data_IF_326934986688
#
_entry.id   IF_326934986688
#
_cell.length_a   1.000
_cell.length_b   1.000
_cell.length_c   1.000
_cell.angle_alpha   90.00
_cell.angle_beta   90.00
_cell.angle_gamma   90.00
#
_symmetry.space_group_name_H-M   'P 1'
#
loop_
_entity.id
_entity.type
_entity.pdbx_description
1 polymer ?
#
# COMPACT_ATOMS: atom_id res chain seq x y z
N UNK A 1 -13.89 -8.98 5.19
CA UNK A 1 -12.70 -8.29 4.68
C UNK A 1 -12.71 -8.75 3.32
N UNK A 2 -12.26 -7.77 2.66
CA UNK A 2 -12.36 -7.66 1.18
C UNK A 2 -10.79 -8.42 1.15
N UNK A 3 -10.74 -9.72 0.22
CA UNK A 3 -9.44 -10.16 -0.28
C UNK A 3 -8.73 -9.02 -1.15
N UNK A 4 -7.45 -8.63 -0.56
CA UNK A 4 -6.65 -7.97 -0.76
C UNK A 4 -5.43 -8.74 -2.14
N UNK A 5 -6.13 -10.19 -2.48
CA UNK A 5 -5.18 -10.75 -2.82
C UNK A 5 -5.50 -10.91 -4.73
N UNK A 6 -6.50 -9.93 -5.20
CA UNK A 6 -6.40 -9.87 -6.41
C UNK A 6 -6.21 -8.92 -7.24
N UNK A 7 -6.63 -7.64 -6.86
CA UNK A 7 -5.80 -6.55 -7.48
C UNK A 7 -5.01 -6.13 -8.06
N UNK A 8 -3.93 -6.91 -6.78
CA UNK A 8 -2.07 -7.50 -7.48
C UNK A 8 -2.47 -8.28 -9.04
N UNK A 9 -3.22 -8.77 -9.37
CA UNK A 9 -3.26 -9.77 -10.79
C UNK A 9 -3.36 -9.11 -12.06
N UNK A 10 -4.62 -8.01 -11.75
CA UNK A 10 -4.77 -6.80 -12.28
C UNK A 10 -4.00 -6.10 -12.89
N UNK A 11 -3.24 -5.67 -11.60
CA UNK A 11 -1.99 -4.78 -12.14
C UNK A 11 -0.82 -5.38 -13.17
N UNK A 12 -0.44 -6.75 -13.34
CA UNK A 12 0.37 -7.04 -13.48
C UNK A 12 0.74 -7.41 -14.82
N UNK A 13 -0.94 -7.35 -15.31
CA UNK A 13 -1.41 -8.48 -16.63
C UNK A 13 -1.01 -7.21 -17.81
N UNK A 14 -0.90 -6.21 -17.83
CA UNK A 14 -1.44 -5.49 -19.26
C UNK A 14 -0.31 -3.82 -19.16
N UNK A 15 0.54 -3.32 -19.63
CA UNK A 15 0.86 -2.45 -19.73
C UNK A 15 0.07 -1.32 -19.55
N UNK A 16 -0.98 -1.13 -20.25
CA UNK A 16 -1.79 -0.17 -20.00
C UNK A 16 -3.09 -0.35 -19.15
N UNK A 17 -3.67 0.65 -18.73
CA UNK A 17 -5.11 0.37 -17.69
C UNK A 17 -5.79 1.48 -17.94
N UNK A 18 -7.77 1.06 -18.04
CA UNK A 18 -8.23 2.38 -18.08
C UNK A 18 -8.84 3.22 -16.44
N UNK A 19 -9.23 4.23 -16.84
CA UNK A 19 -9.40 4.89 -16.01
C UNK A 19 -10.33 4.33 -14.36
N UNK A 20 -10.98 3.63 -15.43
CA UNK A 20 -11.90 2.76 -14.08
C UNK A 20 -11.28 1.85 -13.09
N UNK A 21 -10.01 1.02 -13.67
CA UNK A 21 -9.79 -0.07 -13.20
C UNK A 21 -8.43 0.67 -12.54
N UNK A 22 -8.18 1.72 -12.89
CA UNK A 22 -7.63 2.87 -12.34
C UNK A 22 -7.52 3.20 -11.21
N UNK A 23 -9.37 3.53 -10.83
CA UNK A 23 -10.07 3.91 -9.89
C UNK A 23 -10.07 2.81 -8.93
N UNK A 24 -10.43 1.49 -9.12
CA UNK A 24 -10.96 0.96 -8.79
C UNK A 24 -9.56 0.11 -7.59
N UNK A 25 -8.75 0.37 -8.34
CA UNK A 25 -7.30 -0.15 -7.78
C UNK A 25 -6.99 0.41 -6.59
N UNK A 26 -6.61 1.89 -6.88
CA UNK A 26 -6.39 3.30 -6.00
C UNK A 26 -7.59 3.31 -5.06
N UNK A 27 -8.81 2.45 -5.01
CA UNK A 27 -9.59 2.41 -3.62
C UNK A 27 -9.06 0.96 -2.89
N UNK A 28 -8.37 0.11 -3.55
CA UNK A 28 -8.20 -1.18 -3.48
C UNK A 28 -9.20 -1.66 -3.31
N UNK A 29 -10.19 -2.35 -4.69
CA UNK A 29 -11.34 -2.88 -4.66
C UNK A 29 -11.17 -3.73 -6.24
N UNK A 30 -11.90 -4.53 -6.79
CA UNK A 30 -11.66 -5.47 -7.26
C UNK A 30 -12.08 -4.70 -8.84
N UNK A 31 -11.78 -4.36 -10.03
CA UNK A 31 -11.95 -3.86 -11.22
C UNK A 31 -13.30 -4.39 -11.47
N UNK A 32 -14.01 -5.26 -11.50
CA UNK A 32 -14.87 -6.33 -11.60
C UNK A 32 -16.08 -6.09 -10.21
N UNK A 33 -15.73 -5.58 -9.45
CA UNK A 33 -16.48 -5.20 -7.74
C UNK A 33 -16.56 -3.94 -8.26
N UNK A 34 -15.99 -2.66 -9.13
CA UNK A 34 -15.96 -1.48 -9.05
C UNK A 34 -17.24 -1.50 -9.76
N UNK A 35 -17.24 -2.28 -11.51
CA UNK A 35 -18.30 -2.28 -11.73
C UNK A 35 -19.82 -2.25 -11.95
N UNK A 36 -19.66 -3.18 -10.13
CA UNK A 36 -20.98 -3.87 -9.90
C UNK A 36 -21.47 -2.78 -9.30
N UNK A 37 -21.05 -1.86 -8.55
CA UNK A 37 -21.47 -0.61 -7.85
C UNK A 37 -22.70 0.50 -8.42
N UNK A 38 -23.82 0.49 -8.13
CA UNK A 38 -23.94 1.48 -8.91
C UNK A 38 -24.55 2.13 -8.77
N UNK A 39 -23.80 3.22 -8.08
CA UNK A 39 -23.50 4.60 -7.47
C UNK A 39 -22.15 4.81 -7.45
N UNK A 40 -21.63 6.26 -7.88
CA UNK A 40 -20.60 7.00 -7.82
C UNK A 40 -20.26 7.60 -6.09
N UNK A 41 -19.29 7.06 -5.54
CA UNK A 41 -18.77 7.78 -4.23
C UNK A 41 -18.05 8.95 -4.51
N UNK A 42 -18.38 9.95 -3.69
CA UNK A 42 -17.58 11.58 -3.59
C UNK A 42 -15.99 11.13 -3.64
N UNK A 43 -15.33 10.34 -3.29
CA UNK A 43 -14.00 9.61 -3.26
C UNK A 43 -13.25 9.29 -4.49
N UNK A 44 -14.84 8.53 -5.76
CA UNK A 44 -14.32 8.31 -6.47
C UNK A 44 -14.60 9.00 -7.78
N UNK A 45 -15.04 9.65 -7.82
CA UNK A 45 -16.01 11.17 -8.26
C UNK A 45 -14.63 12.59 -8.05
N UNK A 46 -13.60 12.35 -7.21
CA UNK A 46 -12.10 13.34 -6.60
C UNK A 46 -11.19 12.44 -7.28
N UNK A 47 -11.22 11.17 -7.26
CA UNK A 47 -10.01 10.42 -7.91
C UNK A 47 -10.04 10.22 -9.33
N UNK A 48 -11.03 10.28 -9.95
CA UNK A 48 -11.13 10.48 -11.41
C UNK A 48 -11.01 12.05 -11.98
N UNK A 49 -11.45 12.84 -11.23
CA UNK A 49 -11.10 14.02 -11.56
C UNK A 49 -9.29 14.51 -11.82
N UNK A 50 -8.92 14.03 -10.45
CA UNK A 50 -7.26 14.03 -10.42
C UNK A 50 -6.73 13.38 -11.51
N UNK A 51 -7.38 12.20 -12.24
CA UNK A 51 -6.64 11.54 -13.35
C UNK A 51 -7.09 12.26 -14.48
N UNK A 52 -7.77 13.16 -14.55
CA UNK A 52 -8.51 13.30 -15.57
C UNK A 52 -7.48 14.65 -16.03
N UNK A 53 -7.23 15.59 -14.59
CA UNK A 53 -6.04 16.78 -14.60
C UNK A 53 -5.34 16.11 -15.08
N UNK A 54 -4.60 14.95 -14.46
CA UNK A 54 -2.94 14.91 -14.92
C UNK A 54 -2.65 14.62 -16.23
N UNK A 55 -3.63 14.01 -17.01
CA UNK A 55 -4.05 13.36 -18.41
C UNK A 55 -3.89 14.70 -19.15
N UNK A 56 -5.03 15.57 -18.82
CA UNK A 56 -5.16 16.83 -19.11
C UNK A 56 -4.06 18.04 -19.21
N UNK A 57 -3.09 17.59 -18.24
CA UNK A 57 -1.71 18.67 -18.24
C UNK A 57 -0.21 18.17 -18.32
N UNK A 58 -0.76 16.76 -19.33
CA UNK A 58 0.44 15.80 -20.10
C UNK A 58 1.49 15.30 -18.75
N UNK A 59 0.81 14.91 -17.43
CA UNK A 59 1.87 14.74 -16.27
C UNK A 59 1.50 13.11 -16.42
N UNK A 60 0.41 12.30 -17.41
CA UNK A 60 -0.10 11.01 -17.22
C UNK A 60 0.20 10.63 -18.70
N UNK A 61 0.88 9.94 -18.99
CA UNK A 61 0.70 9.43 -20.63
C UNK A 61 -0.02 8.38 -20.64
N UNK A 62 -0.71 8.39 -22.08
CA UNK A 62 -2.17 7.50 -22.38
C UNK A 62 -1.70 6.93 -23.75
N UNK A 63 -2.27 6.00 -24.19
CA UNK A 63 -2.23 5.53 -25.82
C UNK A 63 -4.23 5.83 -25.84
N UNK A 64 -3.90 6.03 -27.19
CA UNK A 64 -5.54 6.39 -28.04
C UNK A 64 -5.67 5.40 -28.59
N UNK A 65 -6.72 4.66 -28.19
CA UNK A 65 -6.98 3.36 -28.94
C UNK A 65 -7.84 3.33 -30.85
N UNK A 66 -7.74 4.92 -30.77
CA UNK A 66 -7.89 4.88 -32.14
C UNK A 66 -9.80 4.48 -32.25
N UNK A 67 -9.94 4.82 -33.43
CA UNK A 67 -11.28 4.13 -34.35
C UNK A 67 -10.93 3.10 -35.52
N UNK A 68 -11.63 2.20 -35.19
CA UNK A 68 -11.41 1.24 -36.84
C UNK A 68 -12.80 1.26 -37.57
N UNK A 69 -12.34 1.41 -38.80
CA UNK A 69 -13.12 2.59 -39.89
C UNK A 69 -13.89 0.54 -40.79
N UNK A 70 -14.75 1.15 -40.99
CA UNK A 70 -14.63 0.03 -42.01
C UNK A 70 -13.94 -0.91 -42.88
N UNK A 71 -12.63 -0.13 -43.22
CA UNK A 71 -11.74 -0.77 -44.06
C UNK A 71 -10.49 -1.24 -43.21
N UNK A 72 -10.76 -1.34 -42.05
CA UNK A 72 -10.09 -2.13 -40.95
C UNK A 72 -8.89 -1.28 -40.35
N UNK A 73 -8.69 0.70 -41.12
CA UNK A 73 -7.73 1.13 -40.77
C UNK A 73 -7.86 2.06 -39.40
N UNK A 74 -6.75 2.05 -38.36
CA UNK A 74 -7.23 2.72 -36.96
C UNK A 74 -6.27 4.16 -37.48
N UNK A 75 -7.29 5.03 -37.32
CA UNK A 75 -7.23 6.47 -37.10
C UNK A 75 -6.97 6.60 -35.24
N UNK A 76 -6.14 7.26 -35.00
CA UNK A 76 -5.36 7.94 -33.68
C UNK A 76 -5.35 9.66 -33.89
N UNK A 77 -5.55 10.12 -32.68
CA UNK A 77 -4.98 11.58 -32.88
C UNK A 77 -6.25 12.64 -31.77
N UNK A 78 -7.67 12.10 -31.84
CA UNK A 78 -8.81 12.45 -31.38
C UNK A 78 -8.27 13.59 -30.31
N UNK A 79 -9.03 14.95 -29.95
CA UNK A 79 -8.34 15.83 -28.55
C UNK A 79 -8.61 14.91 -27.33
N UNK A 80 -7.86 15.21 -26.22
CA UNK A 80 -8.14 14.45 -24.85
C UNK A 80 -9.75 13.80 -24.11
N UNK A 81 -10.20 15.72 -24.51
CA UNK A 81 -11.73 15.62 -23.61
C UNK A 81 -12.75 14.39 -24.95
N UNK A 82 -12.57 14.23 -26.33
CA UNK A 82 -12.95 13.23 -26.79
C UNK A 82 -12.89 12.25 -26.61
N UNK A 83 -11.51 11.54 -26.11
CA UNK A 83 -11.05 10.41 -26.11
C UNK A 83 -11.70 9.74 -24.32
N UNK A 84 -11.72 10.93 -23.29
CA UNK A 84 -12.14 10.60 -22.55
C UNK A 84 -13.65 10.78 -22.50
N UNK A 85 -14.66 11.33 -23.05
CA UNK A 85 -15.90 10.87 -23.07
C UNK A 85 -16.19 9.83 -24.37
N UNK A 86 -15.83 9.36 -25.09
CA UNK A 86 -15.87 7.80 -25.73
C UNK A 86 -14.62 6.54 -24.96
N UNK A 87 -14.43 6.68 -23.76
CA UNK A 87 -13.67 5.63 -23.28
C UNK A 87 -12.41 5.22 -24.27
N UNK A 88 -11.68 5.99 -25.10
CA UNK A 88 -11.04 5.12 -25.88
C UNK A 88 -9.63 6.06 -25.59
N UNK A 89 -9.11 5.95 -24.58
CA UNK A 89 -7.83 6.06 -23.62
C UNK A 89 -7.26 4.89 -23.00
N UNK A 90 -6.38 4.52 -22.83
CA UNK A 90 -5.46 3.49 -21.73
C UNK A 90 -4.60 4.41 -21.25
N UNK A 91 -4.21 4.59 -19.88
CA UNK A 91 -3.25 4.87 -19.24
C UNK A 91 -2.09 4.26 -18.93
N UNK A 92 -0.70 4.81 -19.62
CA UNK A 92 0.60 3.97 -19.36
C UNK A 92 1.07 3.75 -17.82
N UNK A 93 0.95 2.36 -17.47
CA UNK A 93 0.79 2.16 -15.70
C UNK A 93 2.09 2.98 -15.12
N UNK A 94 3.28 2.66 -16.20
CA UNK A 94 4.86 2.93 -16.06
C UNK A 94 4.80 4.68 -15.40
N UNK A 95 3.99 5.11 -16.19
CA UNK A 95 3.45 7.05 -16.32
C UNK A 95 2.50 7.17 -15.00
N UNK A 96 1.77 6.59 -14.54
CA UNK A 96 0.84 6.00 -13.59
C UNK A 96 1.32 6.06 -11.93
N UNK A 97 2.28 5.26 -12.10
CA UNK A 97 3.56 4.66 -11.53
C UNK A 97 3.91 5.55 -10.90
N UNK A 98 4.88 6.60 -11.25
CA UNK A 98 5.58 8.01 -11.51
C UNK A 98 4.77 9.10 -10.91
N UNK A 99 3.33 9.23 -11.49
CA UNK A 99 2.29 9.92 -11.10
C UNK A 99 2.08 9.59 -9.46
N UNK A 100 1.78 8.66 -9.43
CA UNK A 100 1.07 8.16 -7.81
C UNK A 100 2.18 8.11 -6.85
N UNK A 101 3.60 8.09 -7.13
CA UNK A 101 4.87 8.60 -6.56
C UNK A 101 5.21 9.99 -5.97
N UNK A 102 4.77 10.74 -6.76
CA UNK A 102 4.27 12.21 -6.32
C UNK A 102 3.80 12.51 -5.50
N UNK A 103 2.19 12.29 -5.25
CA UNK A 103 1.26 12.05 -4.00
C UNK A 103 1.92 12.24 -2.77
N UNK A 104 0.82 13.26 -1.74
CA UNK A 104 1.09 12.70 -0.41
C UNK A 104 0.86 11.03 0.06
N UNK A 105 1.40 10.97 0.91
CA UNK A 105 1.99 9.44 1.22
C UNK A 105 0.42 8.90 1.62
N UNK A 106 -0.28 9.56 1.91
CA UNK A 106 -1.73 9.18 2.93
C UNK A 106 -2.41 8.74 1.73
N UNK A 107 -2.59 9.62 0.12
CA UNK A 107 -3.32 9.35 -0.83
C UNK A 107 -3.00 8.24 -1.86
N UNK A 108 -1.84 8.09 -1.22
CA UNK A 108 -0.88 6.85 -2.35
C UNK A 108 -1.87 5.50 -1.88
N UNK A 109 -2.05 5.18 -3.40
CA UNK A 109 -2.23 3.61 -3.38
C UNK A 109 -1.68 2.53 -2.40
N UNK A 110 -1.75 1.82 -1.66
CA UNK A 110 -1.71 0.90 -0.77
C UNK A 110 -1.18 -0.28 -1.80
N UNK A 111 -2.05 -0.51 -2.27
CA UNK A 111 -1.64 -1.91 -3.28
C UNK A 111 -0.60 -1.54 -4.04
N UNK A 112 0.40 -0.21 -4.59
CA UNK A 112 1.45 0.24 -4.96
C UNK A 112 3.12 0.44 -4.02
N UNK A 113 2.42 0.47 -2.98
CA UNK A 113 3.41 0.84 -2.17
C UNK A 113 3.75 0.24 -0.54
N UNK A 114 2.66 -0.92 -0.33
CA UNK A 114 2.64 -1.74 0.75
C UNK A 114 4.26 -2.32 1.02
N UNK A 115 4.61 -2.40 2.09
CA UNK A 115 5.52 -2.64 2.32
C UNK A 115 6.07 -3.72 1.95
N UNK A 116 4.95 -5.08 1.86
CA UNK A 116 4.85 -6.57 1.65
C UNK A 116 5.45 -6.68 0.20
N UNK A 117 5.65 -5.30 -1.26
CA UNK A 117 5.80 -5.54 -2.17
C UNK A 117 7.31 -4.67 -2.72
N UNK A 118 7.72 -4.02 -1.69
CA UNK A 118 9.24 -3.87 -2.33
C UNK A 118 10.07 -5.02 -2.45
N UNK A 119 10.35 -5.24 -3.83
CA UNK A 119 11.49 -5.86 -4.23
C UNK A 119 12.87 -6.24 -3.81
N UNK A 120 12.88 -6.83 -2.24
CA UNK A 120 14.25 -6.75 -1.88
C UNK A 120 15.42 -6.31 -3.15
N UNK A 121 16.23 -5.04 -3.32
CA UNK A 121 17.20 -4.89 -4.07
C UNK A 121 18.00 -5.89 -3.75
N UNK A 122 18.23 -6.63 -5.25
CA UNK A 122 19.71 -7.47 -5.20
C UNK A 122 21.20 -6.36 -5.01
N UNK A 123 21.10 -5.49 -4.32
CA UNK A 123 22.34 -4.68 -4.05
C UNK A 123 23.48 -5.25 -3.05
N UNK A 124 23.72 -6.33 -3.44
CA UNK A 124 24.32 -7.20 -2.98
C UNK A 124 25.05 -6.85 -1.46
N UNK A 125 24.13 -6.34 -0.96
CA UNK A 125 24.27 -6.18 1.09
C UNK A 125 23.22 -7.51 1.05
N UNK A 126 24.17 -8.35 2.16
CA UNK A 126 23.08 -9.00 2.66
C UNK A 126 23.01 -8.34 4.01
N UNK A 127 21.63 -7.10 3.98
CA UNK A 127 21.00 -7.03 4.52
C UNK A 127 19.78 -7.48 4.49
N UNK A 128 19.67 -8.70 5.00
CA UNK A 128 18.29 -8.68 5.14
C UNK A 128 17.47 -7.69 6.10
N UNK A 129 16.62 -6.73 5.71
CA UNK A 129 16.21 -5.52 6.44
C UNK A 129 15.40 -6.47 7.39
N UNK A 130 15.88 -6.34 8.98
CA UNK A 130 14.95 -6.87 9.67
C UNK A 130 13.61 -6.68 9.39
N UNK A 131 12.35 -7.17 9.48
CA UNK A 131 10.97 -7.06 9.25
C UNK A 131 10.40 -6.60 11.04
N UNK A 132 10.19 -5.40 10.76
CA UNK A 132 9.30 -4.72 11.94
C UNK A 132 8.59 -5.54 12.79
N UNK A 133 8.49 -6.75 12.94
CA UNK A 133 7.48 -7.58 13.90
C UNK A 133 9.31 -8.04 14.57
N UNK A 134 10.24 -8.42 13.84
CA UNK A 134 11.14 -9.15 14.02
C UNK A 134 12.30 -8.15 14.71
N UNK A 135 11.69 -6.80 14.55
CA UNK A 135 12.42 -5.92 15.07
C UNK A 135 11.79 -5.61 16.73
N UNK A 136 10.53 -5.50 16.69
CA UNK A 136 10.02 -5.03 18.06
C UNK A 136 10.08 -6.65 18.71
N UNK A 137 10.35 -7.77 18.42
CA UNK A 137 10.29 -8.89 19.07
C UNK A 137 11.45 -9.03 20.16
N UNK A 138 12.85 -8.50 19.21
CA UNK A 138 13.99 -8.05 19.70
C UNK A 138 14.02 -7.66 20.81
N UNK A 139 13.80 -6.07 20.10
CA UNK A 139 13.80 -5.33 21.17
C UNK A 139 13.11 -5.78 22.56
N UNK A 140 11.80 -5.92 22.70
CA UNK A 140 10.82 -6.52 23.55
C UNK A 140 11.45 -7.45 24.32
N UNK A 141 12.92 -8.38 23.93
CA UNK A 141 13.63 -9.86 24.46
C UNK A 141 14.53 -8.60 25.11
N UNK A 142 15.05 -7.42 24.30
CA UNK A 142 16.23 -6.83 25.29
C UNK A 142 15.77 -6.13 26.43
N UNK A 143 14.94 -5.42 26.70
CA UNK A 143 13.78 -4.71 27.37
C UNK A 143 13.38 -5.99 28.74
N UNK A 144 12.85 -7.13 28.70
CA UNK A 144 12.25 -7.71 29.60
C UNK A 144 14.04 -8.08 29.86
N UNK A 145 14.79 -8.38 29.32
CA UNK A 145 16.47 -9.27 29.88
C UNK A 145 16.73 -7.73 30.84
N UNK A 146 16.55 -6.30 30.08
CA UNK A 146 17.01 -5.22 31.09
C UNK A 146 16.74 -4.91 32.29
N UNK A 147 15.16 -5.49 32.66
CA UNK A 147 14.46 -4.74 33.43
C UNK A 147 13.00 -6.13 34.49
N UNK A 148 13.22 -6.65 35.09
CA UNK A 148 12.31 -8.15 35.19
C UNK A 148 10.77 -7.70 35.41
N UNK A 149 10.35 -5.95 35.38
CA UNK A 149 9.24 -5.24 35.27
C UNK A 149 8.41 -5.99 33.81
N UNK A 150 9.10 -6.43 32.76
CA UNK A 150 8.82 -6.37 32.11
C UNK A 150 9.25 -8.17 31.25
N UNK A 151 9.04 -8.91 32.14
CA UNK A 151 9.27 -10.39 32.07
C UNK A 151 7.43 -10.91 32.91
N UNK A 152 7.07 -12.05 32.21
CA UNK A 152 6.34 -13.20 32.47
C UNK A 152 7.33 -14.04 32.84
N UNK A 153 7.80 -15.07 34.10
CA UNK A 153 8.98 -15.42 34.13
C UNK A 153 10.26 -15.46 33.38
N UNK A 154 10.77 -16.09 32.45
CA UNK A 154 11.41 -16.13 31.29
C UNK A 154 11.46 -15.51 30.21
N UNK A 155 10.19 -15.27 29.94
CA UNK A 155 9.40 -14.05 28.94
C UNK A 155 9.14 -12.90 28.42
N UNK A 156 9.22 -11.80 27.50
CA UNK A 156 9.31 -10.90 27.65
C UNK A 156 7.34 -10.82 27.76
N UNK A 157 7.22 -9.91 28.75
CA UNK A 157 5.53 -9.56 28.97
C UNK A 157 5.10 -8.44 27.94
N UNK A 158 4.39 -8.79 27.16
CA UNK A 158 3.28 -7.69 26.26
C UNK A 158 2.80 -6.80 26.70
N UNK A 159 1.95 -7.06 27.84
CA UNK A 159 0.95 -5.57 28.08
C UNK A 159 2.01 -4.53 29.33
N UNK A 160 2.77 -5.27 30.40
CA UNK A 160 3.75 -4.68 30.66
C UNK A 160 4.95 -3.87 29.77
N UNK A 161 4.93 -4.31 28.79
CA UNK A 161 6.20 -3.52 27.83
C UNK A 161 4.92 -2.68 26.66
N UNK A 162 3.75 -2.85 26.70
CA UNK A 162 3.12 -1.99 25.68
C UNK A 162 2.62 -0.64 26.58
N UNK A 163 2.42 -1.05 27.85
CA UNK A 163 2.12 0.18 28.86
C UNK A 163 3.00 0.96 29.15
N UNK A 164 4.31 0.79 29.10
CA UNK A 164 5.65 1.64 28.94
C UNK A 164 5.56 2.37 28.01
N UNK A 165 5.57 1.83 27.00
CA UNK A 165 5.68 1.92 25.21
C UNK A 165 5.31 3.18 25.23
N UNK A 166 3.59 3.17 25.26
CA UNK A 166 2.06 3.89 25.54
C UNK A 166 2.57 5.55 26.20
N UNK A 167 2.94 5.16 27.69
CA UNK A 167 3.44 6.53 28.54
C UNK A 167 4.19 7.06 27.93
N UNK A 168 5.26 6.03 27.32
CA UNK A 168 6.68 7.45 26.82
C UNK A 168 6.29 7.54 25.67
N UNK A 169 5.56 7.27 24.58
CA UNK A 169 4.41 7.48 24.31
C UNK A 169 3.92 8.75 23.50
N UNK A 170 3.38 8.75 24.75
CA UNK A 170 2.35 10.34 25.58
C UNK A 170 3.20 11.61 25.88
N UNK A 171 4.50 10.94 26.66
CA UNK A 171 5.44 11.76 26.83
C UNK A 171 6.47 12.82 26.05
N UNK A 172 6.65 12.04 24.99
CA UNK A 172 7.61 11.80 23.67
C UNK A 172 7.14 12.64 22.82
N UNK A 173 5.93 12.10 22.80
CA UNK A 173 5.09 12.38 21.14
C UNK A 173 3.65 13.26 21.25
N UNK A 174 3.20 13.92 22.35
CA UNK A 174 1.97 14.40 23.03
C UNK A 174 1.19 14.50 21.65
N UNK A 175 1.13 14.85 20.21
CA UNK A 175 0.21 14.97 19.67
C UNK A 175 -0.06 13.93 18.73
N UNK A 176 0.87 12.87 18.39
CA UNK A 176 0.52 11.62 17.38
C UNK A 176 0.08 10.18 18.40
N UNK A 177 -0.84 9.76 19.14
CA UNK A 177 -1.13 8.84 19.43
C UNK A 177 -2.12 7.58 18.92
N UNK A 178 -2.23 8.06 17.62
CA UNK A 178 -2.91 7.39 16.50
C UNK A 178 -2.29 6.05 16.17
N UNK A 179 -2.64 4.77 16.61
CA UNK A 179 -2.40 3.38 16.26
C UNK A 179 -1.25 2.98 17.69
N UNK A 180 -1.46 3.60 18.56
CA UNK A 180 -0.74 3.48 19.86
C UNK A 180 -1.51 2.06 20.62
N UNK A 181 -3.06 2.03 20.84
CA UNK A 181 -3.99 1.36 21.01
C UNK A 181 -3.36 -0.33 20.47
N UNK A 182 -3.10 -0.04 18.92
CA UNK A 182 -3.04 -1.48 18.72
C UNK A 182 -1.62 -1.97 18.67
N UNK A 183 -0.59 -0.86 19.59
CA UNK A 183 0.75 -2.08 19.48
C UNK A 183 0.49 -2.79 20.53
N UNK A 184 -0.13 -3.00 21.36
CA UNK A 184 -0.08 -4.56 22.31
C UNK A 184 -0.46 -5.49 21.69
N UNK A 185 -1.33 -5.40 20.08
CA UNK A 185 -1.27 -6.92 19.43
C UNK A 185 -0.45 -6.54 18.37
N UNK A 186 0.18 -5.69 18.11
CA UNK A 186 1.58 -5.96 16.93
C UNK A 186 2.35 -6.67 17.93
N UNK A 187 2.59 -6.03 19.08
CA UNK A 187 3.72 -7.08 19.97
C UNK A 187 3.64 -8.52 20.31
N UNK A 188 2.17 -8.37 20.76
CA UNK A 188 1.85 -10.13 20.76
C UNK A 188 2.15 -10.73 19.54
N UNK A 189 1.70 -10.38 18.62
CA UNK A 189 1.76 -10.90 17.05
C UNK A 189 3.64 -11.03 16.69
N UNK A 190 4.35 -10.50 17.11
CA UNK A 190 5.87 -10.23 16.92
C UNK A 190 6.28 -11.00 17.80
N UNK A 191 6.17 -11.39 19.10
CA UNK A 191 6.36 -12.24 19.97
C UNK A 191 5.85 -13.73 20.24
N UNK A 192 4.65 -14.11 19.17
CA UNK A 192 4.19 -15.43 18.90
C UNK A 192 4.98 -15.58 17.48
N UNK A 193 5.42 -14.92 16.34
CA UNK A 193 6.15 -15.22 15.25
C UNK A 193 7.51 -15.85 15.77
N UNK A 194 8.30 -14.73 16.29
CA UNK A 194 9.53 -14.63 16.68
C UNK A 194 10.22 -15.05 17.44
N UNK A 195 9.55 -14.96 18.69
CA UNK A 195 9.78 -15.66 20.06
C UNK A 195 10.36 -16.99 20.16
N UNK A 196 9.91 -17.92 19.54
CA UNK A 196 10.33 -19.19 19.65
C UNK A 196 11.88 -18.99 18.75
N UNK A 197 12.02 -18.21 17.80
CA UNK A 197 13.61 -18.40 16.82
C UNK A 197 14.30 -17.70 17.59
N UNK A 198 14.04 -16.58 18.54
CA UNK A 198 14.91 -15.66 19.55
C UNK A 198 15.29 -16.57 21.02
N UNK A 199 14.21 -17.59 21.58
CA UNK A 199 14.83 -18.23 22.49
C UNK A 199 15.44 -19.40 22.36
N UNK A 200 15.36 -19.71 21.00
CA UNK A 200 15.75 -20.83 20.28
C UNK A 200 17.82 -21.01 20.05
N UNK A 201 17.63 -19.39 20.24
CA UNK A 201 19.20 -19.50 19.91
C UNK A 201 20.09 -18.99 21.54
N UNK A 202 19.49 -19.38 22.37
CA UNK A 202 19.87 -19.58 23.72
C UNK A 202 21.32 -21.22 23.73
N UNK A 203 22.48 -20.42 22.80
CA UNK A 203 23.16 -21.50 23.15
C UNK A 203 24.50 -20.65 23.56
#
# INVERSE_FOLDING_TARGET
MPNSNNCLRYWDLADHIRIDDAIALWCGVEPAELASLNFETQCMSAKRAALVTALRTERLEYEDLGIVTSRGQVFKGAPIDELLEKDRLVINKASLRRWFEQLPFEDRPAFLFDEARQPVLPDGSEAAEMNSLKAIALMAHLLAKSASKYQVGNRPNASAISEAVIQAAEELMPSDTRGLLSFNKKLGEALKLFGPEINGHRT
#
